data_IF_771614603339
#
_entry.id   IF_771614603339
#
_cell.length_a   1.000
_cell.length_b   1.000
_cell.length_c   1.000
_cell.angle_alpha   90.00
_cell.angle_beta   90.00
_cell.angle_gamma   90.00
#
_symmetry.space_group_name_H-M   'P 1'
#
loop_
_entity.id
_entity.type
_entity.pdbx_description
1 polymer ?
#
# COMPACT_ATOMS: atom_id res chain seq x y z
N UNK A 1 -30.94 -11.97 2.12
CA UNK A 1 -30.18 -11.85 0.85
C UNK A 1 -29.60 -10.99 0.21
N UNK A 2 -28.39 -10.87 -0.52
CA UNK A 2 -27.40 -10.12 -0.59
C UNK A 2 -28.19 -8.86 -1.95
N UNK A 3 -28.48 -7.89 -2.18
CA UNK A 3 -29.44 -7.00 -3.32
C UNK A 3 -27.93 -6.39 -3.92
N UNK A 4 -28.71 -6.52 -5.40
CA UNK A 4 -27.51 -5.99 -6.21
C UNK A 4 -27.12 -4.71 -6.03
N UNK A 5 -27.74 -3.81 -5.21
CA UNK A 5 -27.13 -2.25 -4.87
C UNK A 5 -26.21 -2.65 -3.98
N UNK A 6 -26.21 -3.63 -2.97
CA UNK A 6 -25.40 -3.89 -1.94
C UNK A 6 -23.89 -4.50 -2.84
N UNK A 7 -24.22 -5.08 -3.76
CA UNK A 7 -23.06 -5.88 -4.72
C UNK A 7 -22.26 -4.88 -5.42
N UNK A 8 -22.94 -3.54 -5.76
CA UNK A 8 -22.37 -2.46 -6.72
C UNK A 8 -21.72 -1.73 -5.53
N UNK A 9 -22.13 -1.61 -4.64
CA UNK A 9 -21.54 -0.99 -3.30
C UNK A 9 -19.59 -1.31 -3.43
N UNK A 10 -20.31 -2.56 -2.90
CA UNK A 10 -18.76 -3.76 -2.58
C UNK A 10 -17.90 -3.50 -3.55
N UNK A 11 -17.94 -3.65 -4.73
CA UNK A 11 -17.69 -3.65 -6.62
C UNK A 11 -16.81 -1.80 -6.46
N UNK A 12 -17.19 -1.03 -5.87
CA UNK A 12 -17.36 0.30 -5.93
C UNK A 12 -15.67 0.37 -4.95
N UNK A 13 -16.37 -0.16 -3.50
CA UNK A 13 -15.33 0.04 -2.70
C UNK A 13 -13.95 -0.92 -2.93
N UNK A 14 -14.00 -2.17 -3.38
CA UNK A 14 -13.04 -2.91 -4.19
C UNK A 14 -12.30 -1.61 -5.39
N UNK A 15 -12.70 -1.38 -5.83
CA UNK A 15 -12.26 -0.41 -6.87
C UNK A 15 -11.41 0.59 -6.63
N UNK A 16 -12.03 1.64 -5.15
CA UNK A 16 -11.40 2.30 -4.44
C UNK A 16 -10.37 1.68 -3.59
N UNK A 17 -9.79 0.47 -3.15
CA UNK A 17 -8.97 -0.24 -2.55
C UNK A 17 -7.71 -0.22 -3.49
N UNK A 18 -7.82 -0.54 -5.14
CA UNK A 18 -7.15 -0.84 -5.99
C UNK A 18 -6.58 0.40 -6.47
N UNK A 19 -7.31 1.41 -6.22
CA UNK A 19 -6.68 3.07 -6.90
C UNK A 19 -5.40 3.45 -5.17
N UNK A 20 -6.31 3.53 -4.18
CA UNK A 20 -5.41 3.77 -3.44
C UNK A 20 -4.01 3.03 -2.98
N UNK A 21 -3.91 1.74 -3.24
CA UNK A 21 -3.20 0.76 -3.68
C UNK A 21 -2.43 1.13 -4.72
N UNK A 22 -2.20 1.21 -5.57
CA UNK A 22 -2.17 2.05 -7.23
C UNK A 22 -1.33 3.21 -6.84
N UNK A 23 -1.94 4.03 -6.05
CA UNK A 23 -1.19 5.32 -5.89
C UNK A 23 0.17 5.80 -4.83
N UNK A 24 -0.28 4.59 -3.89
CA UNK A 24 0.66 3.89 -2.40
C UNK A 24 1.94 3.26 -3.80
N UNK A 25 1.56 2.32 -4.53
CA UNK A 25 2.73 1.76 -5.21
C UNK A 25 3.94 2.47 -5.53
N UNK A 26 3.36 3.83 -6.44
CA UNK A 26 4.01 4.54 -7.22
C UNK A 26 4.63 5.61 -6.52
N UNK A 27 4.02 5.86 -5.20
CA UNK A 27 5.02 6.46 -3.98
C UNK A 27 5.85 5.63 -3.64
N UNK A 28 5.86 4.35 -3.38
CA UNK A 28 6.93 3.69 -2.86
C UNK A 28 7.93 3.52 -4.00
N UNK A 29 7.85 2.84 -5.51
CA UNK A 29 8.47 3.32 -6.12
C UNK A 29 9.56 4.57 -6.53
N UNK A 30 8.68 5.91 -6.37
CA UNK A 30 9.13 6.54 -6.48
C UNK A 30 10.27 7.15 -5.35
N UNK A 31 9.76 6.80 -3.93
CA UNK A 31 11.06 6.65 -3.07
C UNK A 31 12.20 6.30 -3.36
N UNK A 32 12.16 4.74 -3.72
CA UNK A 32 13.20 3.76 -4.20
C UNK A 32 13.86 4.80 -5.46
N UNK A 33 13.71 5.07 -5.73
CA UNK A 33 14.37 5.79 -7.25
C UNK A 33 15.14 7.22 -6.78
N UNK A 34 14.30 7.88 -6.06
CA UNK A 34 14.98 9.10 -4.71
C UNK A 34 16.31 8.92 -4.34
N UNK A 35 16.18 7.66 -2.97
CA UNK A 35 16.88 6.84 -2.74
C UNK A 35 18.21 6.56 -2.99
N UNK A 36 17.95 5.79 -4.50
CA UNK A 36 18.74 5.27 -5.39
C UNK A 36 19.65 6.56 -5.75
N UNK A 37 19.30 7.53 -5.68
CA UNK A 37 19.93 9.03 -6.23
C UNK A 37 20.63 10.43 -5.12
N UNK A 38 20.67 9.38 -4.15
CA UNK A 38 20.73 10.21 -2.63
C UNK A 38 19.80 11.19 -1.91
N UNK A 39 18.87 11.05 -2.87
CA UNK A 39 17.87 12.13 -2.35
C UNK A 39 16.99 11.60 -1.41
N UNK A 40 17.19 11.37 -0.03
CA UNK A 40 17.18 10.51 0.92
C UNK A 40 15.60 11.67 1.81
N UNK A 41 15.80 12.76 1.67
CA UNK A 41 14.26 13.59 2.50
C UNK A 41 13.62 13.56 1.33
N UNK A 42 13.46 13.59 -0.39
CA UNK A 42 12.61 13.09 -0.90
C UNK A 42 11.71 11.78 -0.69
N UNK A 43 12.77 10.91 -0.63
CA UNK A 43 12.45 9.31 -0.35
C UNK A 43 11.62 9.25 0.78
N UNK A 44 11.76 10.03 1.65
CA UNK A 44 11.39 9.90 2.83
C UNK A 44 9.67 10.53 3.31
N UNK A 45 9.86 11.58 2.40
CA UNK A 45 8.46 12.32 2.54
C UNK A 45 7.23 11.37 1.60
N UNK A 46 7.93 10.87 0.15
CA UNK A 46 7.11 9.79 -0.26
C UNK A 46 6.88 8.59 0.32
N UNK A 47 7.43 7.99 0.88
CA UNK A 47 7.43 6.89 2.18
C UNK A 47 6.14 7.28 2.68
N UNK A 48 6.14 8.70 3.49
CA UNK A 48 4.90 9.14 4.30
C UNK A 48 3.60 9.04 3.65
N UNK A 49 3.67 9.42 2.08
CA UNK A 49 2.61 9.49 1.20
C UNK A 49 1.57 8.22 0.97
N UNK A 50 2.99 7.18 0.62
CA UNK A 50 2.83 6.08 0.49
C UNK A 50 2.07 5.52 1.57
N UNK A 51 2.61 5.43 2.62
CA UNK A 51 1.57 5.07 3.91
C UNK A 51 0.07 5.72 4.21
N UNK A 52 -0.14 6.78 3.85
CA UNK A 52 -1.58 7.70 3.96
C UNK A 52 -2.35 6.90 2.99
N UNK A 53 -1.91 6.46 1.53
CA UNK A 53 -2.77 5.52 0.72
C UNK A 53 -3.26 4.11 1.30
N UNK A 54 -2.16 3.38 1.76
CA UNK A 54 -2.25 2.25 1.83
C UNK A 54 -3.35 1.95 3.10
N UNK A 55 -3.05 3.03 4.11
CA UNK A 55 -3.98 3.37 5.60
C UNK A 55 -5.42 3.62 4.65
N UNK A 56 -5.34 4.26 3.81
CA UNK A 56 -7.47 4.25 3.42
C UNK A 56 -7.46 3.26 2.77
N UNK A 57 -6.78 2.58 1.71
CA UNK A 57 -6.81 0.62 1.54
C UNK A 57 -6.91 -0.23 2.74
N UNK A 58 -6.14 -0.43 3.60
CA UNK A 58 -6.31 -0.70 4.70
C UNK A 58 -7.62 -0.71 5.70
N UNK A 59 -8.27 0.03 5.95
CA UNK A 59 -9.29 0.68 6.68
C UNK A 59 -10.65 0.16 5.45
N UNK A 60 -10.20 -0.15 4.51
CA UNK A 60 -11.75 -0.31 3.61
C UNK A 60 -11.65 -2.22 4.25
N UNK A 61 -10.32 -2.50 3.49
CA UNK A 61 -10.14 -3.98 3.77
C UNK A 61 -10.49 -4.37 5.24
N UNK A 62 -9.85 -4.10 6.16
CA UNK A 62 -10.68 -4.07 7.79
C UNK A 62 -12.04 -4.29 8.20
N UNK A 63 -12.65 -3.03 7.59
CA UNK A 63 -13.82 -3.66 7.88
C UNK A 63 -15.05 -4.41 7.02
N UNK A 64 -14.13 -5.15 5.87
CA UNK A 64 -14.62 -6.33 5.69
C UNK A 64 -14.38 -7.60 6.04
N UNK A 65 -13.30 -7.57 6.36
CA UNK A 65 -13.12 -8.42 7.24
C UNK A 65 -13.57 -8.80 8.67
N UNK A 66 -13.55 -7.18 9.18
CA UNK A 66 -14.77 -7.49 10.95
C UNK A 66 -15.94 -7.56 10.12
N UNK A 67 -17.01 -7.65 9.33
CA UNK A 67 -18.48 -7.84 8.99
C UNK A 67 -18.22 -9.51 8.69
N UNK A 68 -16.94 -9.98 7.74
CA UNK A 68 -17.39 -11.15 8.06
C UNK A 68 -16.69 -12.15 8.93
N UNK A 69 -16.14 -11.74 10.02
CA UNK A 69 -15.85 -12.03 11.16
C UNK A 69 -17.27 -11.80 11.87
N UNK A 70 -17.71 -11.26 11.99
CA UNK A 70 -19.48 -11.34 12.60
C UNK A 70 -20.52 -12.15 12.26
N UNK A 71 -20.12 -12.85 10.89
CA UNK A 71 -21.11 -13.53 10.04
C UNK A 71 -22.13 -12.70 9.65
N UNK A 72 -21.68 -11.79 9.09
CA UNK A 72 -23.22 -11.11 8.42
C UNK A 72 -22.22 -11.46 6.99
N UNK A 73 -24.01 -11.38 6.69
CA UNK A 73 -24.12 -12.12 5.17
C UNK A 73 -22.88 -11.32 4.07
N UNK A 74 -21.84 -12.66 4.03
CA UNK A 74 -20.64 -12.46 2.92
C UNK A 74 -21.16 -12.79 1.69
N UNK A 75 -20.40 -11.76 0.74
CA UNK A 75 -20.42 -11.78 -0.77
C UNK A 75 -18.84 -11.90 -0.85
N UNK A 76 -18.60 -13.36 -1.31
CA UNK A 76 -17.38 -13.64 -2.30
C UNK A 76 -17.08 -12.54 -3.55
N UNK A 77 -16.17 -12.05 -4.05
CA UNK A 77 -16.06 -11.12 -5.33
C UNK A 77 -14.34 -11.69 -5.68
N UNK A 78 -14.11 -11.98 -6.85
CA UNK A 78 -12.68 -12.00 -7.03
C UNK A 78 -12.39 -10.56 -7.20
N UNK A 79 -12.90 -9.55 -7.05
CA UNK A 79 -12.42 -8.17 -7.71
C UNK A 79 -11.92 -7.51 -6.19
N UNK A 80 -12.54 -8.00 -5.15
CA UNK A 80 -11.98 -7.91 -3.78
C UNK A 80 -10.98 -8.83 -3.24
N UNK A 81 -11.25 -10.03 -3.93
CA UNK A 81 -9.39 -10.43 -3.26
C UNK A 81 -8.43 -9.90 -4.67
N UNK A 82 -8.79 -9.84 -5.44
CA UNK A 82 -7.46 -8.76 -6.58
C UNK A 82 -6.98 -7.57 -5.77
N UNK A 83 -8.32 -6.69 -5.20
CA UNK A 83 -7.56 -5.63 -3.95
C UNK A 83 -7.13 -5.85 -3.12
N UNK A 84 -7.50 -6.92 -2.33
CA UNK A 84 -6.34 -7.40 -1.06
C UNK A 84 -5.22 -7.78 -1.48
N UNK A 85 -5.22 -8.55 -2.45
CA UNK A 85 -3.60 -9.09 -3.12
C UNK A 85 -2.96 -7.88 -3.41
N UNK A 86 -3.58 -7.39 -3.98
CA UNK A 86 -2.81 -6.37 -4.38
C UNK A 86 -2.50 -5.13 -3.46
N UNK A 87 -2.93 -4.58 -2.51
CA UNK A 87 -2.40 -4.11 -1.26
C UNK A 87 -1.51 -4.84 -0.51
N UNK A 88 -1.92 -6.31 0.03
CA UNK A 88 -0.87 -6.58 0.75
C UNK A 88 0.30 -6.66 0.00
N UNK A 89 0.17 -6.58 -1.44
CA UNK A 89 1.89 -6.74 -2.29
C UNK A 89 2.63 -4.96 -1.82
N UNK A 90 1.43 -4.35 -2.05
CA UNK A 90 2.34 -2.99 -2.17
C UNK A 90 2.87 -2.55 -0.12
N UNK A 91 1.99 -3.24 0.83
CA UNK A 91 2.22 -3.33 2.48
C UNK A 91 3.68 -3.69 2.56
N UNK A 92 4.22 -5.00 1.34
CA UNK A 92 5.50 -5.54 1.30
C UNK A 92 6.38 -4.83 0.83
N UNK A 93 6.00 -4.67 -0.38
CA UNK A 93 7.30 -3.69 -0.97
C UNK A 93 7.47 -2.25 -0.35
N UNK A 94 6.76 -1.56 0.62
CA UNK A 94 6.56 -0.63 1.08
C UNK A 94 7.43 -0.70 2.64
N UNK A 95 7.04 -2.05 3.20
CA UNK A 95 8.32 -2.22 3.96
C UNK A 95 9.82 -2.70 3.67
N UNK A 96 9.96 -2.94 2.62
CA UNK A 96 11.05 -3.46 2.72
C UNK A 96 11.36 -1.71 1.56
N UNK A 97 11.52 -1.28 1.26
CA UNK A 97 11.96 0.07 0.58
C UNK A 97 11.85 0.94 2.03
N UNK A 98 11.23 0.95 2.93
CA UNK A 98 11.40 2.45 3.76
C UNK A 98 13.07 1.45 4.92
N UNK A 99 12.92 -0.01 4.79
CA UNK A 99 13.97 -0.32 5.24
C UNK A 99 15.88 -0.14 4.34
N UNK A 100 15.33 -0.52 3.14
CA UNK A 100 16.15 0.21 2.49
C UNK A 100 16.82 1.53 2.18
N UNK A 101 16.01 2.29 2.37
CA UNK A 101 16.72 4.30 2.70
C UNK A 101 17.49 4.06 3.35
N UNK A 102 17.43 4.03 4.81
CA UNK A 102 17.86 4.32 5.46
C UNK A 102 19.94 3.13 5.68
N UNK A 103 19.46 2.36 4.73
CA UNK A 103 20.37 1.60 4.57
C UNK A 103 21.39 1.86 2.96
N UNK A 104 20.63 2.84 2.50
CA UNK A 104 21.61 3.00 1.47
C UNK A 104 22.19 4.29 1.50
N UNK A 105 21.31 5.14 2.41
CA UNK A 105 22.12 6.56 3.30
C UNK A 105 23.42 6.08 3.97
N UNK A 106 23.09 5.35 4.65
CA UNK A 106 24.56 4.42 5.50
C UNK A 106 25.42 4.20 5.00
N UNK A 107 25.21 3.25 3.55
CA UNK A 107 26.32 3.08 2.52
C UNK A 107 26.46 4.24 2.58
N UNK A 108 26.34 4.73 1.77
CA UNK A 108 26.47 6.31 0.96
C UNK A 108 27.76 6.94 1.94
N UNK A 109 27.24 6.78 3.10
CA UNK A 109 27.68 7.66 3.87
C UNK A 109 29.12 7.38 4.34
N UNK A 110 29.27 5.72 4.16
CA UNK A 110 30.60 4.75 4.40
C UNK A 110 31.61 4.64 3.56
N UNK A 111 30.98 5.27 2.01
CA UNK A 111 31.31 4.59 1.03
C UNK A 111 32.15 6.45 1.19
N UNK A 112 31.85 7.62 1.60
CA UNK A 112 32.52 9.02 1.59
C UNK A 112 33.28 8.86 2.51
N UNK A 113 33.60 8.11 3.54
CA UNK A 113 34.39 7.76 4.42
C UNK A 113 35.75 7.07 4.49
N UNK A 114 35.39 6.44 3.30
CA UNK A 114 36.78 5.75 2.57
C UNK A 114 37.32 6.19 1.54
N UNK A 115 36.54 7.14 0.41
CA UNK A 115 36.86 7.53 -0.74
C UNK A 115 37.67 9.27 -0.43
#
# INVERSE_FOLDING_TARGET
MITEEMKEQFNEQSMLMILHAGDAREKVNEALDQAMTGAYNTAAELIKEAKENINKSHKIQTVQVQKEAKEEAYYYSMLFAHAQDTLMTVQSEYNITKKLIPLLERLEQKINEIA
#
